data_IF_478166011331
#
_entry.id   IF_478166011331
#
_cell.length_a   1.000
_cell.length_b   1.000
_cell.length_c   1.000
_cell.angle_alpha   90.00
_cell.angle_beta   90.00
_cell.angle_gamma   90.00
#
_symmetry.space_group_name_H-M   'P 1'
#
loop_
_entity.id
_entity.type
_entity.pdbx_description
1 polymer ?
#
# COMPACT_ATOMS: atom_id res chain seq x y z
N UNK A 1 14.78 3.29 -16.00
CA UNK A 1 13.58 3.39 -15.02
C UNK A 1 13.77 4.36 -14.08
N UNK A 2 12.97 4.92 -13.58
CA UNK A 2 13.02 5.89 -12.44
C UNK A 2 12.18 5.62 -11.25
N UNK A 3 12.07 4.41 -10.61
CA UNK A 3 11.66 4.36 -9.51
C UNK A 3 10.70 5.30 -8.75
N UNK A 4 9.83 5.10 -8.58
CA UNK A 4 9.28 6.67 -7.82
C UNK A 4 8.36 5.77 -6.43
N UNK A 5 8.70 6.50 -5.18
CA UNK A 5 8.01 5.49 -3.89
C UNK A 5 7.00 6.51 -3.77
N UNK A 6 6.07 5.12 -3.31
CA UNK A 6 4.46 5.39 -2.67
C UNK A 6 3.57 6.15 -3.92
N UNK A 7 3.62 5.51 -5.17
CA UNK A 7 3.25 5.52 -6.53
C UNK A 7 1.60 5.51 -6.84
N UNK A 8 1.77 4.29 -5.88
CA UNK A 8 0.41 3.20 -5.47
C UNK A 8 -0.15 4.15 -4.31
N UNK A 9 -0.14 5.35 -3.46
CA UNK A 9 -0.32 5.77 -2.47
C UNK A 9 -0.19 7.52 -2.66
N UNK A 10 -0.08 7.96 -3.42
CA UNK A 10 -0.17 9.17 -3.86
C UNK A 10 -1.29 10.01 -4.18
N UNK A 11 -2.25 8.92 -4.81
CA UNK A 11 -3.26 9.59 -5.61
C UNK A 11 -4.50 9.01 -5.42
N UNK A 12 -4.63 8.01 -4.22
CA UNK A 12 -6.16 7.77 -4.12
C UNK A 12 -6.47 7.88 -1.92
N UNK A 13 -7.07 7.52 -1.22
CA UNK A 13 -7.46 7.59 0.43
C UNK A 13 -6.11 7.06 0.63
N UNK A 14 -4.89 6.65 0.44
CA UNK A 14 -4.14 5.84 0.85
C UNK A 14 -3.54 6.83 1.42
N UNK A 15 -2.88 8.20 1.05
CA UNK A 15 -2.17 9.10 1.21
C UNK A 15 -1.80 9.72 2.49
N UNK A 16 -3.12 9.45 3.29
CA UNK A 16 -2.91 10.08 4.92
C UNK A 16 -1.80 9.15 5.57
N UNK A 17 -1.90 8.10 5.21
CA UNK A 17 -0.83 6.65 5.57
C UNK A 17 0.68 6.47 4.92
N UNK A 18 0.82 7.39 4.29
CA UNK A 18 2.56 7.81 3.58
C UNK A 18 3.04 8.51 5.14
N UNK A 19 4.30 7.52 5.21
CA UNK A 19 5.12 8.09 6.13
C UNK A 19 6.39 8.69 5.29
N UNK A 20 6.54 9.85 4.97
CA UNK A 20 7.54 10.50 4.08
C UNK A 20 8.84 10.12 4.96
N UNK A 21 9.61 10.42 5.48
CA UNK A 21 10.81 10.01 6.20
C UNK A 21 11.30 8.23 5.63
N UNK A 22 10.56 7.29 6.33
CA UNK A 22 10.62 6.06 5.95
C UNK A 22 10.07 5.81 4.55
N UNK A 23 9.58 6.52 3.86
CA UNK A 23 9.40 5.67 2.38
C UNK A 23 8.20 4.44 2.23
N UNK A 24 7.28 4.32 3.66
CA UNK A 24 6.53 3.68 3.79
C UNK A 24 5.32 3.77 3.89
N UNK A 25 4.09 2.94 3.70
CA UNK A 25 2.61 3.27 4.22
C UNK A 25 2.19 1.99 5.23
N UNK A 26 1.34 2.70 6.30
CA UNK A 26 1.28 2.07 7.54
C UNK A 26 -0.46 2.50 7.06
N UNK A 27 -0.94 1.16 6.20
CA UNK A 27 -2.93 1.18 6.23
C UNK A 27 -3.27 -0.09 7.03
N UNK A 28 -4.33 0.66 7.50
CA UNK A 28 -4.89 0.42 9.12
C UNK A 28 -5.62 -1.17 8.11
N UNK A 29 -5.69 -2.20 8.58
CA UNK A 29 -6.66 -3.58 8.06
C UNK A 29 -7.73 -3.33 8.08
N UNK A 30 -8.87 -2.84 8.99
CA UNK A 30 -10.01 -2.60 8.60
C UNK A 30 -10.43 -1.72 7.26
N UNK A 31 -9.13 -0.73 6.87
CA UNK A 31 -9.59 -0.36 5.54
C UNK A 31 -9.08 -1.17 4.19
N UNK A 32 -8.84 -2.52 4.72
CA UNK A 32 -8.37 -3.43 3.69
C UNK A 32 -9.47 -4.16 3.63
N UNK A 33 -10.99 -3.99 4.37
CA UNK A 33 -11.66 -5.72 4.31
C UNK A 33 -12.41 -5.69 3.09
N UNK A 34 -12.52 -5.05 2.27
CA UNK A 34 -12.95 -4.70 1.09
C UNK A 34 -12.43 -4.26 -0.41
N UNK A 35 -10.57 -4.60 0.16
CA UNK A 35 -10.10 -5.12 -1.44
C UNK A 35 -9.95 -5.67 -1.90
N UNK A 36 -10.15 -5.55 -3.07
CA UNK A 36 -9.96 -6.59 -4.61
C UNK A 36 -8.11 -6.66 -4.71
N UNK A 37 -7.84 -8.35 -5.39
CA UNK A 37 -6.60 -8.26 -5.40
C UNK A 37 -5.82 -7.18 -6.17
N UNK A 38 -6.66 -6.58 -7.25
CA UNK A 38 -6.46 -5.92 -8.29
C UNK A 38 -6.13 -4.22 -7.67
N UNK A 39 -6.34 -4.35 -6.40
CA UNK A 39 -6.37 -2.86 -5.45
C UNK A 39 -5.08 -3.21 -4.52
N UNK A 40 -4.84 -4.31 -4.78
CA UNK A 40 -3.28 -4.73 -4.21
C UNK A 40 -2.64 -4.66 -5.39
N UNK A 41 -2.68 -4.78 -6.06
CA UNK A 41 -1.46 -4.64 -7.25
C UNK A 41 -0.78 -3.06 -7.02
N UNK A 42 -2.30 -2.28 -7.08
CA UNK A 42 -2.47 -0.83 -8.04
C UNK A 42 -1.44 0.04 -6.43
N UNK A 43 -1.06 -1.15 -5.05
CA UNK A 43 -0.52 -0.44 -3.97
C UNK A 43 0.78 -0.53 -4.56
N UNK A 44 0.83 -2.27 -5.17
CA UNK A 44 2.38 -2.03 -5.18
C UNK A 44 3.08 -1.32 -6.05
N UNK A 45 2.39 -0.66 -7.11
CA UNK A 45 2.72 0.38 -7.87
C UNK A 45 3.98 1.28 -7.03
N UNK A 46 5.07 1.00 -7.77
CA UNK A 46 6.29 1.83 -7.47
C UNK A 46 6.94 1.62 -5.90
N UNK A 47 6.43 0.40 -5.31
CA UNK A 47 6.83 -0.31 -3.74
C UNK A 47 6.82 -1.63 -3.77
N UNK A 48 6.90 -2.67 -2.96
CA UNK A 48 6.16 -3.45 -2.74
C UNK A 48 5.40 -4.12 -1.26
N UNK A 49 4.69 -4.87 -1.20
CA UNK A 49 3.76 -4.93 0.19
C UNK A 49 4.79 -5.89 1.22
N UNK A 50 4.55 -5.52 2.22
CA UNK A 50 5.43 -6.63 3.25
C UNK A 50 4.19 -7.87 3.72
N UNK A 51 4.59 -8.91 3.20
CA UNK A 51 3.31 -9.83 3.85
C UNK A 51 3.56 -10.29 4.83
N UNK A 52 4.52 -10.05 5.78
CA UNK A 52 4.39 -10.18 7.01
C UNK A 52 3.39 -9.35 7.82
N UNK A 53 3.15 -8.29 7.26
CA UNK A 53 2.18 -7.08 7.86
C UNK A 53 0.67 -7.22 6.96
N UNK A 54 0.38 -8.14 6.20
CA UNK A 54 -0.57 -8.03 5.50
C UNK A 54 -1.67 -8.59 6.50
N UNK A 55 -3.02 -8.58 6.79
CA UNK A 55 -4.39 -9.53 7.36
C UNK A 55 -4.02 -10.75 6.69
N UNK A 56 -3.96 -12.07 8.20
CA UNK A 56 -4.00 -13.25 7.42
C UNK A 56 -5.09 -14.14 6.07
N UNK A 57 -5.84 -13.05 5.82
CA UNK A 57 -7.18 -13.51 4.90
C UNK A 57 -6.50 -12.82 3.48
N UNK A 58 -5.75 -12.41 3.30
CA UNK A 58 -5.11 -11.34 1.93
C UNK A 58 -3.16 -12.10 1.63
N UNK A 59 -2.97 -13.10 2.70
CA UNK A 59 -1.86 -14.05 2.16
C UNK A 59 -2.43 -15.00 1.70
#
# INVERSE_FOLDING_TARGET
LAWAPGKGVKGKEWKDYWEVELGVSYIPWNKLNNVTEHDLELLEEGGMIDEDTLPPRLI
#
